data_IF_834785477711
#
_entry.id   IF_834785477711
#
_cell.length_a   1.000
_cell.length_b   1.000
_cell.length_c   1.000
_cell.angle_alpha   90.00
_cell.angle_beta   90.00
_cell.angle_gamma   90.00
#
_symmetry.space_group_name_H-M   'P 1'
#
loop_
_entity.id
_entity.type
_entity.pdbx_description
1 polymer ?
#
# COMPACT_ATOMS: atom_id res chain seq x y z
N UNK A 1 0.15 -1.28 0.64
CA UNK A 1 -0.94 -2.51 1.07
C UNK A 1 -1.03 -3.68 -0.03
N UNK A 2 -1.18 -4.93 0.42
CA UNK A 2 -1.37 -5.80 -0.27
C UNK A 2 -2.20 -6.78 0.08
N UNK A 3 -3.21 -7.44 -0.75
CA UNK A 3 -4.30 -7.83 -0.11
C UNK A 3 -3.54 -9.82 -0.28
N UNK A 4 -3.36 -10.34 0.65
CA UNK A 4 -2.65 -11.53 0.46
C UNK A 4 -3.64 -12.95 1.08
N UNK A 5 -5.19 -12.59 0.69
CA UNK A 5 -6.17 -13.53 0.71
C UNK A 5 -5.91 -14.67 0.29
N UNK A 6 -5.46 -14.74 -0.86
CA UNK A 6 -4.93 -15.66 -2.26
C UNK A 6 -3.44 -15.54 -1.31
N UNK A 7 -2.58 -16.66 -1.67
CA UNK A 7 -1.40 -16.54 -1.19
C UNK A 7 -0.61 -16.88 -2.43
N UNK A 8 -1.29 -17.45 -3.73
CA UNK A 8 -0.62 -17.80 -4.75
C UNK A 8 -0.84 -16.28 -5.98
N UNK A 9 -1.57 -15.09 -5.33
CA UNK A 9 -1.97 -14.43 -6.33
C UNK A 9 -2.23 -13.09 -5.32
N UNK A 10 -1.35 -12.53 -4.60
CA UNK A 10 -0.97 -11.12 -3.68
C UNK A 10 -1.37 -10.03 -4.74
N UNK A 11 -2.41 -9.19 -4.35
CA UNK A 11 -2.45 -8.44 -5.05
C UNK A 11 -2.42 -6.90 -4.30
N UNK A 12 -1.75 -5.83 -4.92
CA UNK A 12 -1.60 -4.57 -4.67
C UNK A 12 -2.86 -4.02 -4.23
N UNK A 13 -3.23 -3.68 -3.29
CA UNK A 13 -4.85 -2.69 -2.88
C UNK A 13 -4.38 -1.18 -2.81
N UNK A 14 -3.30 -1.40 -2.83
CA UNK A 14 -3.11 0.10 -2.06
C UNK A 14 -1.52 1.22 -1.76
N UNK A 15 -1.20 2.47 -1.63
CA UNK A 15 0.07 3.06 -1.43
C UNK A 15 -0.41 4.02 -0.34
N UNK A 16 0.45 4.20 0.36
CA UNK A 16 0.44 5.47 1.45
C UNK A 16 1.82 6.06 0.72
N UNK A 17 1.90 7.39 0.48
CA UNK A 17 3.55 7.95 0.31
C UNK A 17 3.59 9.06 1.74
N UNK A 18 4.78 8.71 2.56
CA UNK A 18 4.54 9.28 4.19
C UNK A 18 5.65 10.47 3.33
N UNK A 19 6.34 10.76 2.15
CA UNK A 19 7.25 11.49 1.66
C UNK A 19 8.58 11.33 2.78
N UNK A 20 8.98 11.03 3.95
CA UNK A 20 9.87 10.34 4.62
C UNK A 20 10.45 9.10 4.74
N UNK A 21 10.87 8.69 5.63
CA UNK A 21 11.29 7.41 6.27
C UNK A 21 10.35 6.46 7.62
N UNK A 22 9.70 5.46 7.32
CA UNK A 22 9.18 5.00 8.07
C UNK A 22 9.72 3.88 8.77
N UNK A 23 10.07 4.04 10.16
CA UNK A 23 11.03 3.51 10.62
C UNK A 23 10.10 2.07 11.56
N UNK A 24 8.72 2.21 11.64
CA UNK A 24 7.88 1.16 12.32
C UNK A 24 6.68 1.24 12.26
N UNK A 25 5.82 0.52 11.99
CA UNK A 25 4.46 0.56 11.59
C UNK A 25 3.25 -1.14 12.80
N UNK A 26 2.77 0.20 13.13
CA UNK A 26 1.80 -1.11 14.09
C UNK A 26 0.55 -0.95 13.63
N UNK A 27 -0.71 -2.15 13.94
CA UNK A 27 -1.91 -2.25 13.18
C UNK A 27 -2.59 -2.85 14.90
N UNK A 28 -3.77 -1.72 15.28
CA UNK A 28 -5.59 -2.13 15.91
C UNK A 28 -5.81 -1.51 15.40
N UNK A 29 -6.84 -3.05 14.90
CA UNK A 29 -7.97 -2.96 14.47
C UNK A 29 -7.96 -2.40 12.98
N UNK A 30 -9.05 -1.31 12.68
CA UNK A 30 -8.99 -1.04 11.35
C UNK A 30 -7.73 0.48 10.50
N UNK A 31 -6.95 0.70 11.89
CA UNK A 31 -5.84 2.18 12.04
C UNK A 31 -4.61 0.77 11.49
N UNK A 32 -3.75 2.00 11.03
CA UNK A 32 -1.96 2.03 10.85
C UNK A 32 -1.63 2.88 11.37
N UNK A 33 -0.77 2.84 12.02
CA UNK A 33 -0.24 3.73 12.67
C UNK A 33 1.75 3.59 12.45
N UNK A 34 1.95 4.88 11.41
CA UNK A 34 3.14 4.60 11.06
C UNK A 34 4.40 5.66 12.13
N UNK A 35 5.01 4.98 12.40
CA UNK A 35 6.56 6.08 13.07
C UNK A 35 7.33 6.82 12.03
N UNK A 36 7.02 8.01 11.57
CA UNK A 36 7.93 8.47 10.63
C UNK A 36 9.27 8.97 11.47
N UNK A 37 10.38 8.98 10.91
CA UNK A 37 11.55 9.50 11.99
C UNK A 37 10.95 11.40 12.02
N UNK A 38 10.92 11.69 11.38
CA UNK A 38 10.80 13.52 11.02
C UNK A 38 9.50 14.00 11.10
N UNK A 39 8.76 13.05 11.07
CA UNK A 39 7.27 13.80 10.65
C UNK A 39 6.45 13.24 11.63
N UNK A 40 7.27 12.37 12.54
CA UNK A 40 6.50 11.83 14.02
C UNK A 40 5.66 10.87 14.03
N UNK A 41 4.80 10.91 14.20
CA UNK A 41 3.38 9.51 14.42
C UNK A 41 2.26 10.08 13.53
N UNK A 42 2.11 9.18 12.50
CA UNK A 42 0.62 9.23 11.52
C UNK A 42 -0.16 8.03 12.36
N UNK A 43 -1.32 8.51 11.41
CA UNK A 43 -2.41 7.28 11.69
C UNK A 43 -3.15 7.57 10.34
N UNK A 44 -3.79 6.46 10.01
CA UNK A 44 -4.13 5.97 8.77
C UNK A 44 -5.16 5.49 8.62
N UNK A 45 -6.37 5.81 8.82
CA UNK A 45 -7.96 5.36 8.96
C UNK A 45 -8.21 4.21 7.68
N UNK A 46 -9.32 3.48 8.32
CA UNK A 46 -9.85 2.68 7.24
C UNK A 46 -10.15 3.29 5.75
N UNK A 47 -10.93 4.47 6.29
CA UNK A 47 -11.49 5.10 5.18
C UNK A 47 -10.66 6.21 4.20
N UNK A 48 -9.28 5.91 4.36
CA UNK A 48 -8.10 6.38 3.47
C UNK A 48 -8.37 6.05 2.54
N UNK A 49 -8.46 7.15 1.63
CA UNK A 49 -8.99 7.21 0.29
C UNK A 49 -7.52 6.33 -0.33
N UNK A 50 -7.52 5.34 -0.59
CA UNK A 50 -6.47 4.80 -1.47
C UNK A 50 -5.94 4.93 -2.50
N UNK A 51 -5.33 5.83 -3.24
CA UNK A 51 -5.14 5.91 -4.74
C UNK A 51 -5.10 4.70 -5.22
N UNK A 52 -6.30 4.31 -5.61
CA UNK A 52 -6.54 2.80 -6.79
C UNK A 52 -5.38 2.84 -7.50
N UNK A 53 -4.10 1.67 -7.67
CA UNK A 53 -3.50 1.86 -9.15
C UNK A 53 -4.29 0.71 -9.48
N UNK A 54 -4.79 0.64 -11.13
CA UNK A 54 -4.99 -0.48 -11.83
C UNK A 54 -3.72 -1.18 -11.74
N UNK A 55 -4.12 -2.39 -11.77
CA UNK A 55 -3.32 -4.05 -12.06
C UNK A 55 -1.86 -3.22 -12.83
N UNK A 56 -0.80 -3.36 -12.44
CA UNK A 56 -0.13 -3.40 -13.08
C UNK A 56 -0.01 -4.85 -13.60
N UNK A 57 -0.59 -5.35 -14.30
CA UNK A 57 0.23 -6.15 -15.48
C UNK A 57 1.09 -5.95 -16.33
N UNK A 58 2.26 -6.17 -16.04
CA UNK A 58 2.83 -6.33 -17.42
C UNK A 58 2.74 -6.83 -18.25
N UNK A 59 1.13 -6.27 -19.38
CA UNK A 59 0.97 -7.03 -20.59
C UNK A 59 2.48 -6.31 -21.76
N UNK A 60 3.64 -7.07 -21.65
CA UNK A 60 4.16 -7.04 -23.02
C UNK A 60 3.72 -7.59 -23.94
N UNK A 61 2.49 -7.64 -24.48
CA UNK A 61 2.11 -8.24 -25.34
C UNK A 61 2.08 -7.55 -26.68
N UNK A 62 4.00 -7.38 -27.27
CA UNK A 62 4.20 -7.36 -28.33
C UNK A 62 4.38 -8.44 -29.15
N UNK A 63 2.37 -8.71 -28.89
CA UNK A 63 2.08 -10.00 -30.43
C UNK A 63 2.31 -9.07 -31.71
N UNK A 64 3.15 -8.74 -32.16
CA UNK A 64 3.25 -8.07 -33.86
C UNK A 64 2.27 -8.57 -34.94
N UNK A 65 2.02 -7.56 -35.29
CA UNK A 65 1.64 -7.29 -36.58
C UNK A 65 2.02 -5.63 -37.17
#
# INVERSE_FOLDING_TARGET
MIDVSDPTSPVKVGQFYDGGFANGVYISGPYVYLADGFDGLEILSPDFEISYLPDNTNNNNNSGF
#
